data_IF_056921483424
#
_entry.id   IF_056921483424
#
_cell.length_a   1.000
_cell.length_b   1.000
_cell.length_c   1.000
_cell.angle_alpha   90.00
_cell.angle_beta   90.00
_cell.angle_gamma   90.00
#
_symmetry.space_group_name_H-M   'P 1'
#
loop_
_entity.id
_entity.type
_entity.pdbx_description
1 polymer ?
#
# COMPACT_ATOMS: atom_id res chain seq x y z
N UNK A 1 -2.72 0.27 18.75
CA UNK A 1 -1.94 -0.30 17.84
C UNK A 1 -2.23 0.02 16.64
N UNK A 2 -1.73 1.11 15.70
CA UNK A 2 -1.77 0.89 14.50
C UNK A 2 -2.16 -0.46 13.82
N UNK A 3 -2.85 -0.34 13.16
CA UNK A 3 -3.35 -1.15 12.46
C UNK A 3 -3.60 -1.21 10.62
N UNK A 4 -2.09 -0.73 10.94
CA UNK A 4 -1.38 -0.63 9.56
C UNK A 4 -0.81 -2.23 8.90
N UNK A 5 -1.69 -3.14 9.14
CA UNK A 5 -1.11 -4.48 9.04
C UNK A 5 -1.65 -4.53 7.19
N UNK A 6 -0.20 -4.93 6.99
CA UNK A 6 -0.69 -4.76 5.12
C UNK A 6 -0.80 -6.31 4.53
N UNK A 7 -1.61 -6.85 4.20
CA UNK A 7 -2.08 -8.36 3.83
C UNK A 7 -0.83 -8.29 2.30
N UNK A 8 -1.23 -7.31 1.19
CA UNK A 8 -0.38 -7.44 0.41
C UNK A 8 0.02 -6.52 -0.24
N UNK A 9 0.89 -5.95 -1.34
CA UNK A 9 1.52 -4.97 -2.01
C UNK A 9 1.52 -5.16 -3.37
N UNK A 10 1.34 -4.27 -4.30
CA UNK A 10 1.69 -4.57 -5.77
C UNK A 10 2.39 -3.14 -6.15
N UNK A 11 3.72 -3.29 -6.63
CA UNK A 11 4.14 -1.74 -7.14
C UNK A 11 3.88 -2.13 -9.22
N UNK A 12 3.64 -0.78 -9.61
CA UNK A 12 3.68 -0.96 -10.75
C UNK A 12 4.68 0.24 -11.36
N UNK A 13 5.72 -0.15 -11.88
CA UNK A 13 6.89 0.73 -12.13
C UNK A 13 6.42 1.80 -12.88
N UNK A 14 5.62 1.24 -13.97
CA UNK A 14 5.50 2.21 -14.81
C UNK A 14 4.89 3.56 -14.78
N UNK A 15 3.99 3.16 -13.59
CA UNK A 15 3.03 4.29 -13.29
C UNK A 15 3.46 5.12 -11.93
N UNK A 16 4.30 4.06 -11.22
CA UNK A 16 4.91 4.25 -9.59
C UNK A 16 3.57 4.63 -9.03
N UNK A 17 3.03 3.39 -9.48
CA UNK A 17 1.61 3.18 -8.22
C UNK A 17 2.00 2.44 -7.46
N UNK A 18 2.01 2.45 -6.21
CA UNK A 18 1.55 1.54 -5.28
C UNK A 18 0.75 0.62 -4.25
N UNK A 19 0.01 -0.22 -4.89
CA UNK A 19 -1.17 -0.82 -3.89
C UNK A 19 -1.10 -1.23 -2.92
N UNK A 20 -1.67 -1.13 -1.90
CA UNK A 20 -1.59 -1.77 -0.71
C UNK A 20 -3.21 -2.11 0.37
N UNK A 21 -3.15 -3.52 -0.26
CA UNK A 21 -4.18 -3.89 0.21
C UNK A 21 -3.91 -4.40 1.89
N UNK A 22 -4.63 -3.59 2.65
CA UNK A 22 -4.87 -4.11 3.84
C UNK A 22 -5.48 -5.70 4.94
N UNK A 23 -5.33 -5.77 5.91
CA UNK A 23 -6.36 -6.58 6.33
C UNK A 23 -7.47 -6.13 6.45
N UNK A 24 -7.78 -5.17 6.54
CA UNK A 24 -9.15 -4.77 6.47
C UNK A 24 -9.87 -5.41 5.53
N UNK A 25 -9.31 -5.35 4.78
CA UNK A 25 -9.33 -5.47 2.89
C UNK A 25 -9.85 -4.46 2.33
N UNK A 26 -9.45 -3.36 2.97
CA UNK A 26 -9.28 -1.58 2.00
C UNK A 26 -8.25 -2.07 1.08
N UNK A 27 -8.28 -1.51 0.00
CA UNK A 27 -7.16 -1.50 -1.26
C UNK A 27 -6.74 0.03 -1.01
N UNK A 28 -5.91 0.54 -1.59
CA UNK A 28 -5.68 2.44 -1.68
C UNK A 28 -4.43 2.04 -2.88
N UNK A 29 -4.68 2.91 -3.83
CA UNK A 29 -3.68 2.92 -4.50
C UNK A 29 -2.35 4.67 -4.44
N UNK A 30 -1.41 4.35 -4.26
CA UNK A 30 -0.56 5.42 -3.45
C UNK A 30 0.37 5.74 -4.92
N UNK A 31 0.42 7.16 -5.19
CA UNK A 31 0.52 7.68 -6.45
C UNK A 31 2.05 8.34 -6.74
N UNK A 32 2.87 8.16 -7.16
CA UNK A 32 4.17 8.99 -7.67
C UNK A 32 5.10 8.33 -6.75
N UNK A 33 5.15 7.39 -6.54
CA UNK A 33 5.51 6.39 -5.62
C UNK A 33 7.21 6.03 -6.30
N UNK A 34 8.44 6.82 -5.53
CA UNK A 34 9.59 6.73 -6.64
C UNK A 34 9.66 4.78 -5.92
N UNK A 35 10.68 4.10 -7.37
CA UNK A 35 11.00 2.46 -7.06
C UNK A 35 11.88 2.34 -5.79
N UNK A 36 12.56 3.46 -5.59
CA UNK A 36 13.67 3.60 -4.45
C UNK A 36 12.79 3.43 -2.60
N UNK A 37 11.78 3.66 -2.74
CA UNK A 37 10.62 3.78 -2.03
C UNK A 37 10.06 2.43 -1.23
N UNK A 38 9.53 2.11 -2.67
CA UNK A 38 9.18 0.69 -2.77
C UNK A 38 10.57 0.02 -2.55
N UNK A 39 11.29 -0.33 -2.84
CA UNK A 39 12.44 -1.12 -2.75
C UNK A 39 12.87 -0.77 -1.25
N UNK A 40 12.53 0.40 -0.28
CA UNK A 40 13.17 0.31 0.77
C UNK A 40 11.83 -0.25 1.70
N UNK A 41 10.49 -0.16 1.33
CA UNK A 41 9.59 -0.84 2.24
C UNK A 41 9.64 -2.35 1.96
N UNK A 42 10.13 -2.83 1.14
CA UNK A 42 10.29 -4.17 0.35
C UNK A 42 11.50 -4.85 1.99
N UNK A 43 12.48 -4.06 1.84
CA UNK A 43 13.24 -4.29 2.89
C UNK A 43 12.95 -4.37 4.28
N UNK A 44 12.02 -3.30 4.61
CA UNK A 44 12.12 -3.15 5.90
C UNK A 44 11.37 -4.02 6.96
N UNK A 45 11.93 -3.97 7.99
CA UNK A 45 11.23 -5.00 9.28
C UNK A 45 9.86 -5.09 9.11
N UNK A 46 9.28 -3.88 9.17
CA UNK A 46 8.09 -4.08 9.39
C UNK A 46 7.76 -3.41 8.35
N UNK A 47 7.18 -4.12 7.50
CA UNK A 47 6.26 -3.15 6.56
C UNK A 47 5.47 -1.81 6.61
N UNK A 48 4.33 -2.49 7.88
CA UNK A 48 3.27 -1.80 8.24
C UNK A 48 3.74 -0.35 8.88
N UNK A 49 4.63 -0.39 9.76
CA UNK A 49 5.44 0.95 10.21
C UNK A 49 6.22 1.56 8.95
N UNK A 50 6.80 1.21 8.21
CA UNK A 50 7.21 1.80 7.18
C UNK A 50 6.58 2.82 6.05
N UNK A 51 5.38 2.12 6.20
CA UNK A 51 4.59 2.42 5.48
C UNK A 51 3.58 3.89 5.99
N UNK A 52 3.37 3.37 7.37
CA UNK A 52 2.68 4.47 7.93
C UNK A 52 3.93 5.49 8.08
N UNK A 53 4.97 5.67 8.44
CA UNK A 53 5.88 6.71 8.13
C UNK A 53 6.35 7.85 6.99
N UNK A 54 6.50 6.64 6.00
CA UNK A 54 7.21 7.04 4.78
C UNK A 54 6.21 7.32 3.56
N UNK A 55 4.71 6.81 3.96
CA UNK A 55 4.26 6.57 2.47
C UNK A 55 3.33 6.78 2.68
N UNK A 56 2.05 7.15 3.90
CA UNK A 56 0.27 7.04 4.12
C UNK A 56 0.27 8.77 3.90
N UNK A 57 1.21 9.61 4.49
CA UNK A 57 1.05 10.96 4.42
C UNK A 57 1.86 11.99 3.72
N UNK A 58 2.47 11.04 2.90
CA UNK A 58 3.33 11.79 1.94
C UNK A 58 3.50 11.34 -0.10
N UNK A 59 2.21 10.66 -0.38
CA UNK A 59 2.04 10.47 -1.47
C UNK A 59 0.85 10.88 -1.78
N UNK A 60 0.06 11.15 -2.96
CA UNK A 60 -1.45 11.30 -3.07
C UNK A 60 -2.36 9.65 -2.80
N UNK A 61 -2.94 9.48 -2.93
CA UNK A 61 -3.52 8.33 -3.06
C UNK A 61 -4.85 8.18 -3.36
N UNK A 62 -5.26 7.03 -3.79
CA UNK A 62 -6.80 6.89 -4.56
C UNK A 62 -7.29 5.49 -3.84
N UNK A 63 -8.41 5.51 -3.37
CA UNK A 63 -8.78 4.64 -2.26
C UNK A 63 -9.96 3.46 -3.26
N UNK A 64 -9.77 2.90 -3.94
CA UNK A 64 -10.23 1.26 -4.71
C UNK A 64 -11.43 0.86 -3.50
N UNK A 65 -11.51 1.13 -2.75
CA UNK A 65 -12.81 0.08 -2.04
C UNK A 65 -12.29 -1.02 -0.87
N UNK A 66 -13.30 -1.79 -0.68
CA UNK A 66 -12.70 -2.62 0.00
C UNK A 66 -12.63 -4.02 -1.19
N UNK A 67 -11.63 -4.83 -1.29
CA UNK A 67 -11.74 -6.48 -1.78
C UNK A 67 -12.74 -7.37 -1.37
N UNK A 68 -13.39 -7.32 -2.56
CA UNK A 68 -14.45 -7.73 -2.55
C UNK A 68 -14.35 -9.10 -1.72
N UNK A 69 -15.47 -9.42 -0.77
CA UNK A 69 -15.58 -11.15 0.16
C UNK A 69 -15.77 -11.98 -1.42
N UNK A 70 -15.16 -12.94 -1.59
CA UNK A 70 -15.75 -13.88 -2.32
C UNK A 70 -16.57 -13.17 -3.35
N UNK A 71 -15.76 -12.96 -4.55
CA UNK A 71 -16.40 -13.14 -5.76
C UNK A 71 -17.55 -12.38 -5.38
N UNK A 72 -17.94 -12.02 -4.56
CA UNK A 72 -19.56 -11.26 -5.12
C UNK A 72 -19.00 -10.80 -6.45
N UNK A 73 -19.46 -10.24 -6.87
CA UNK A 73 -19.51 -9.40 -7.76
C UNK A 73 -19.67 -8.72 -7.84
#
# INVERSE_FOLDING_TARGET
MPSTVIRSYHYDRRRRALDIVFQSRRRYTYLGVPEETYDAMKAAFSKGEFFNRHIRDHFTFKRNGEEPPSGRP
#
